data_IF_396425588873
#
_entry.id   IF_396425588873
#
_cell.length_a   1.000
_cell.length_b   1.000
_cell.length_c   1.000
_cell.angle_alpha   90.00
_cell.angle_beta   90.00
_cell.angle_gamma   90.00
#
_symmetry.space_group_name_H-M   'P 1'
#
loop_
_entity.id
_entity.type
_entity.pdbx_description
1 polymer ?
#
# COMPACT_ATOMS: atom_id res chain seq x y z
N UNK A 1 27.32 -15.00 -14.20
CA UNK A 1 26.19 -15.52 -13.48
C UNK A 1 26.02 -15.34 -12.40
N UNK A 2 27.07 -15.00 -11.21
CA UNK A 2 26.73 -13.97 -9.80
C UNK A 2 26.43 -12.90 -10.02
N UNK A 3 26.80 -11.90 -11.01
CA UNK A 3 25.98 -10.71 -11.04
C UNK A 3 24.84 -10.55 -10.98
N UNK A 4 24.14 -11.65 -12.24
CA UNK A 4 22.94 -11.86 -12.38
C UNK A 4 22.29 -12.29 -11.35
N UNK A 5 22.67 -13.26 -10.48
CA UNK A 5 22.05 -13.18 -9.60
C UNK A 5 21.43 -11.77 -7.87
N UNK A 6 22.95 -11.52 -7.90
CA UNK A 6 22.88 -10.43 -7.07
C UNK A 6 21.22 -9.37 -7.47
N UNK A 7 21.99 -9.26 -8.76
CA UNK A 7 20.82 -8.08 -9.30
C UNK A 7 19.32 -8.59 -8.83
N UNK A 8 18.91 -9.94 -9.26
CA UNK A 8 18.10 -10.39 -8.68
C UNK A 8 17.80 -10.13 -7.32
N UNK A 9 18.40 -10.29 -6.36
CA UNK A 9 17.83 -10.51 -5.31
C UNK A 9 18.16 -8.83 -4.57
N UNK A 10 18.69 -8.18 -4.89
CA UNK A 10 18.38 -6.53 -5.32
C UNK A 10 17.06 -6.00 -5.31
N UNK A 11 16.66 -6.85 -6.31
CA UNK A 11 15.33 -6.14 -6.97
C UNK A 11 14.25 -6.48 -6.37
N UNK A 12 14.39 -8.48 -5.91
CA UNK A 12 13.26 -8.80 -4.93
C UNK A 12 13.45 -7.91 -3.17
N UNK A 13 14.54 -7.57 -2.76
CA UNK A 13 14.40 -7.07 -1.55
C UNK A 13 13.77 -5.35 -1.74
N UNK A 14 14.25 -4.59 -3.05
CA UNK A 14 13.69 -3.51 -3.49
C UNK A 14 12.17 -3.12 -3.01
N UNK A 15 11.78 -4.36 -3.99
CA UNK A 15 9.88 -4.75 -3.95
C UNK A 15 9.68 -4.88 -2.56
N UNK A 16 10.08 -5.89 -1.79
CA UNK A 16 9.65 -5.98 -0.43
C UNK A 16 9.25 -4.26 0.24
N UNK A 17 11.00 -4.23 0.37
CA UNK A 17 10.61 -2.94 1.11
C UNK A 17 9.86 -1.59 -0.12
N UNK A 18 9.15 -1.51 -0.85
CA UNK A 18 8.28 -0.59 -1.36
C UNK A 18 6.86 -1.27 -0.83
N UNK A 19 6.54 -2.50 -0.63
CA UNK A 19 5.04 -3.12 -0.27
C UNK A 19 5.21 -3.04 1.24
N UNK A 20 5.88 -3.62 2.01
CA UNK A 20 6.53 -2.86 3.52
C UNK A 20 6.17 -1.10 4.11
N UNK A 21 6.46 -0.27 3.36
CA UNK A 21 6.49 0.31 2.97
C UNK A 21 4.80 1.26 2.99
N UNK A 22 3.85 0.61 2.08
CA UNK A 22 3.09 0.59 1.79
C UNK A 22 2.19 0.37 2.96
N UNK A 23 2.23 -1.02 3.41
CA UNK A 23 1.61 -1.73 3.81
C UNK A 23 1.13 -0.44 5.54
N UNK A 24 2.51 -0.33 5.86
CA UNK A 24 2.68 1.34 7.14
C UNK A 24 1.67 2.18 7.02
N UNK A 25 2.03 2.23 5.63
CA UNK A 25 0.64 3.12 5.51
C UNK A 25 -0.09 3.62 5.78
N UNK A 26 -1.12 2.10 5.20
CA UNK A 26 -2.54 2.05 4.69
C UNK A 26 -2.60 1.81 6.83
N UNK A 27 -1.76 0.86 7.28
CA UNK A 27 -2.11 0.58 8.62
C UNK A 27 -2.48 2.10 9.78
N UNK A 28 -1.55 2.83 9.39
CA UNK A 28 -1.27 4.05 9.63
C UNK A 28 -2.68 5.15 9.53
N UNK A 29 -3.05 4.95 8.42
CA UNK A 29 -4.63 5.44 8.03
C UNK A 29 -5.30 5.32 8.36
N UNK A 30 -5.17 3.63 8.45
CA UNK A 30 -6.96 3.01 8.75
C UNK A 30 -6.94 3.08 10.53
N UNK A 31 -6.14 2.66 11.25
CA UNK A 31 -6.08 2.30 12.51
C UNK A 31 -6.85 4.32 13.22
N UNK A 32 -6.25 5.48 12.43
CA UNK A 32 -7.26 6.45 13.44
C UNK A 32 -8.43 6.62 12.62
N UNK A 33 -8.90 6.39 11.32
CA UNK A 33 -10.34 6.09 10.66
C UNK A 33 -10.81 5.56 11.45
N UNK A 34 -11.08 4.48 11.72
CA UNK A 34 -11.86 3.26 12.06
C UNK A 34 -11.35 3.50 14.35
N UNK A 35 -10.83 4.25 14.59
CA UNK A 35 -10.32 4.60 15.73
C UNK A 35 -11.28 5.72 16.00
N UNK A 36 -11.04 6.52 15.37
CA UNK A 36 -12.13 8.20 15.26
C UNK A 36 -13.29 7.76 15.08
N UNK A 37 -13.82 6.80 13.80
CA UNK A 37 -14.97 6.41 14.12
C UNK A 37 -15.97 6.08 15.22
N UNK A 38 -14.81 5.32 16.13
CA UNK A 38 -15.33 4.42 17.16
C UNK A 38 -15.58 5.12 18.48
N UNK A 39 -14.50 6.24 18.12
CA UNK A 39 -14.86 7.59 19.74
C UNK A 39 -15.91 8.40 19.07
N UNK A 40 -16.15 8.90 17.57
CA UNK A 40 -16.98 9.40 17.35
C UNK A 40 -18.06 8.95 18.11
N UNK A 41 -18.70 7.70 17.56
CA UNK A 41 -20.01 6.91 17.89
C UNK A 41 -20.33 7.26 19.48
N UNK A 42 -19.05 7.03 20.35
CA UNK A 42 -19.34 6.92 21.82
C UNK A 42 -19.33 8.22 22.35
N UNK A 43 -18.50 9.88 21.62
CA UNK A 43 -19.33 10.59 22.22
C UNK A 43 -20.56 11.26 20.92
N UNK A 44 -21.60 10.69 20.56
CA UNK A 44 -22.58 10.84 19.92
C UNK A 44 -23.47 9.99 21.26
N UNK A 45 -22.99 8.72 21.25
CA UNK A 45 -24.43 8.41 22.39
C UNK A 45 -23.70 8.81 23.90
N UNK A 46 -22.59 8.84 24.30
CA UNK A 46 -22.70 9.75 25.80
C UNK A 46 -23.46 11.49 25.49
N UNK A 47 -23.41 11.76 24.49
CA UNK A 47 -23.87 13.07 24.40
C UNK A 47 -25.73 13.15 23.86
N UNK A 48 -26.06 11.91 23.60
CA UNK A 48 -27.63 11.71 23.60
C UNK A 48 -27.64 11.47 24.90
N UNK A 49 -27.32 10.83 25.99
CA UNK A 49 -27.74 10.52 27.21
C UNK A 49 -27.36 11.66 28.23
N UNK A 50 -26.42 12.52 27.88
CA UNK A 50 -26.12 13.69 28.72
C UNK A 50 -27.15 15.14 28.36
N UNK A 51 -28.33 14.98 27.14
CA UNK A 51 -28.89 15.73 27.05
C UNK A 51 -30.14 15.61 26.57
N UNK A 52 -30.33 14.23 27.92
CA UNK A 52 -31.78 13.29 28.19
C UNK A 52 -32.34 13.20 27.11
N UNK A 53 -31.88 12.68 25.62
CA UNK A 53 -32.58 12.40 24.23
C UNK A 53 -32.87 11.39 24.36
N UNK A 54 -31.74 10.15 25.21
CA UNK A 54 -31.83 8.87 25.40
C UNK A 54 -31.48 8.65 26.75
N UNK A 55 -33.10 7.96 27.45
CA UNK A 55 -32.81 7.47 28.23
C UNK A 55 -31.06 6.48 29.18
N UNK A 56 -30.83 6.39 30.15
CA UNK A 56 -29.55 5.45 31.06
C UNK A 56 -30.25 4.17 31.13
N UNK A 57 -29.93 3.53 30.21
CA UNK A 57 -30.39 2.16 30.24
C UNK A 57 -28.99 1.38 30.45
N UNK A 58 -29.37 -0.03 30.95
CA UNK A 58 -28.27 -1.11 31.20
C UNK A 58 -27.52 -1.20 30.00
N UNK A 59 -28.49 -1.48 28.91
CA UNK A 59 -27.85 -1.35 27.45
C UNK A 59 -26.90 -0.28 26.67
N UNK A 60 -27.31 0.77 26.99
CA UNK A 60 -26.87 1.68 26.87
C UNK A 60 -25.55 2.48 26.97
N UNK A 61 -25.49 1.76 28.66
CA UNK A 61 -24.17 2.34 29.79
C UNK A 61 -23.32 0.92 29.11
N UNK A 62 -23.69 -0.15 28.77
CA UNK A 62 -22.55 -1.78 28.58
C UNK A 62 -22.44 -1.25 26.68
N UNK A 63 -23.16 -0.86 25.84
CA UNK A 63 -22.27 0.15 24.68
C UNK A 63 -21.40 0.90 24.59
N UNK A 64 -21.59 2.08 25.97
CA UNK A 64 -20.67 2.99 26.12
C UNK A 64 -19.26 2.43 26.93
N UNK A 65 -19.28 1.56 27.50
CA UNK A 65 -18.24 0.86 27.81
C UNK A 65 -17.64 -0.43 26.61
N UNK A 66 -18.25 -0.76 26.26
CA UNK A 66 -17.74 -1.63 24.82
C UNK A 66 -17.06 -0.82 23.60
N UNK A 67 -17.75 0.31 23.40
CA UNK A 67 -17.03 1.33 22.68
C UNK A 67 -15.63 2.09 23.33
N UNK A 68 -15.82 2.26 24.75
CA UNK A 68 -15.03 2.34 25.34
C UNK A 68 -13.52 1.63 25.50
N UNK A 69 -13.76 0.47 25.40
CA UNK A 69 -12.99 -0.19 25.12
C UNK A 69 -12.24 -0.98 24.00
N UNK A 70 -13.26 -0.41 22.70
CA UNK A 70 -12.74 -0.85 21.26
C UNK A 70 -11.73 0.27 21.07
N UNK A 71 -12.21 1.49 21.43
CA UNK A 71 -11.29 2.78 21.53
C UNK A 71 -9.74 2.46 22.40
N UNK A 72 -10.14 1.91 23.23
CA UNK A 72 -8.71 1.93 24.04
C UNK A 72 -7.61 0.59 23.11
N UNK A 73 -8.36 -0.34 22.72
CA UNK A 73 -7.80 -1.31 21.49
C UNK A 73 -6.84 -0.71 20.87
N UNK A 74 -7.70 0.10 19.74
CA UNK A 74 -7.35 0.70 19.05
C UNK A 74 -5.95 1.66 19.48
N UNK A 75 -6.49 2.88 20.06
CA UNK A 75 -4.99 3.14 20.69
C UNK A 75 -3.82 2.49 21.29
N UNK A 76 -4.12 1.37 21.66
CA UNK A 76 -2.54 0.67 22.05
C UNK A 76 -2.38 0.12 20.69
N UNK A 77 -3.03 -0.49 19.30
CA UNK A 77 -2.30 -0.72 18.11
C UNK A 77 -1.89 0.51 17.90
N UNK A 78 -2.82 1.55 17.50
CA UNK A 78 -1.54 2.61 17.14
C UNK A 78 -0.34 2.87 17.82
N UNK A 79 0.07 2.68 19.09
CA UNK A 79 0.82 3.21 19.85
C UNK A 79 1.64 1.89 19.48
N UNK A 80 1.41 0.71 19.30
CA UNK A 80 2.12 -0.92 18.79
C UNK A 80 2.79 -0.02 17.41
N UNK A 81 1.68 -0.03 16.75
CA UNK A 81 2.07 0.43 15.45
C UNK A 81 3.37 1.64 14.64
N UNK A 82 3.45 2.26 15.90
CA UNK A 82 4.20 3.73 15.46
C UNK A 82 5.08 3.49 16.62
N UNK A 83 5.41 2.53 17.78
CA UNK A 83 6.52 2.20 18.22
C UNK A 83 7.54 0.84 18.08
N UNK A 84 6.33 -0.28 17.82
CA UNK A 84 7.27 -1.31 18.25
C UNK A 84 7.12 -2.07 16.52
N UNK A 85 6.16 -2.56 15.87
CA UNK A 85 6.11 -3.12 14.56
C UNK A 85 5.04 -3.74 13.81
N UNK A 86 5.03 -2.52 12.68
CA UNK A 86 3.63 -2.76 11.60
C UNK A 86 3.27 -4.23 11.53
N UNK A 87 4.12 -4.92 11.34
CA UNK A 87 3.39 -6.71 11.23
C UNK A 87 2.76 -7.25 12.72
N UNK A 88 3.50 -6.91 13.31
CA UNK A 88 2.85 -7.41 14.88
C UNK A 88 1.28 -6.51 14.86
N UNK A 89 1.18 -5.29 14.88
CA UNK A 89 -0.06 -4.43 14.76
C UNK A 89 -0.68 -4.65 13.85
N UNK A 90 -0.58 -5.18 12.36
CA UNK A 90 -1.63 -5.76 11.72
C UNK A 90 -1.96 -6.83 11.76
N UNK A 91 -1.42 -7.72 12.62
CA UNK A 91 -1.97 -9.15 13.25
C UNK A 91 -2.88 -8.88 14.46
N UNK A 92 -2.46 -8.17 14.96
CA UNK A 92 -3.05 -8.02 16.31
C UNK A 92 -4.55 -7.23 15.91
N UNK A 93 -4.45 -6.13 15.11
CA UNK A 93 -5.36 -5.43 14.55
C UNK A 93 -6.34 -6.51 13.57
N UNK A 94 -6.19 -7.21 12.95
CA UNK A 94 -7.01 -8.22 12.30
C UNK A 94 -7.79 -9.42 12.83
N UNK A 95 -6.89 -9.76 13.98
CA UNK A 95 -7.53 -10.12 15.29
C UNK A 95 -8.59 -10.27 15.55
N UNK A 96 -8.34 -8.40 16.17
CA UNK A 96 -9.20 -7.92 17.23
C UNK A 96 -10.54 -7.13 16.39
N UNK A 97 -10.25 -7.56 14.90
CA UNK A 97 -11.79 -7.07 14.08
C UNK A 97 -12.50 -8.61 14.55
N UNK A 98 -11.67 -9.74 14.21
CA UNK A 98 -12.16 -10.84 13.70
C UNK A 98 -12.94 -11.25 14.91
N UNK A 99 -12.44 -11.00 16.57
CA UNK A 99 -12.67 -11.18 17.61
C UNK A 99 -14.43 -10.52 17.42
N UNK A 100 -13.90 -9.07 17.26
CA UNK A 100 -15.27 -7.38 17.36
C UNK A 100 -16.48 -8.35 16.56
N UNK A 101 -15.89 -8.67 15.13
CA UNK A 101 -17.69 -9.31 14.47
C UNK A 101 -17.73 -10.52 15.19
N UNK A 102 -16.90 -11.50 15.77
CA UNK A 102 -17.93 -12.85 16.66
C UNK A 102 -18.63 -12.34 18.06
N UNK A 103 -18.14 -11.01 18.64
CA UNK A 103 -18.80 -10.26 19.96
C UNK A 103 -20.01 -9.43 19.57
N UNK A 104 -19.95 -8.59 18.00
CA UNK A 104 -20.69 -7.63 18.00
C UNK A 104 -22.55 -8.29 18.23
N UNK A 105 -22.56 -9.42 17.06
CA UNK A 105 -23.67 -9.76 17.18
C UNK A 105 -24.37 -11.07 18.15
N UNK A 106 -25.78 -11.63 18.74
CA UNK A 106 -26.18 -12.80 19.19
C UNK A 106 -25.38 -13.52 18.27
N UNK A 107 -24.94 -15.09 18.63
CA UNK A 107 -24.21 -16.40 17.97
C UNK A 107 -25.06 -16.08 16.76
N UNK A 108 -26.40 -16.62 16.74
CA UNK A 108 -27.37 -16.94 15.79
C UNK A 108 -27.70 -15.79 14.58
N UNK A 109 -27.56 -14.61 14.95
CA UNK A 109 -27.30 -13.43 14.18
C UNK A 109 -25.96 -13.55 13.34
N UNK A 110 -24.71 -13.77 13.95
CA UNK A 110 -23.52 -13.86 13.30
C UNK A 110 -23.47 -15.44 12.33
N UNK A 111 -23.73 -15.99 12.80
CA UNK A 111 -23.77 -17.66 11.89
C UNK A 111 -24.83 -17.34 10.93
N UNK A 112 -26.29 -16.76 11.11
CA UNK A 112 -26.76 -16.93 9.74
C UNK A 112 -26.80 -16.08 8.44
N UNK A 113 -26.41 -15.10 9.03
CA UNK A 113 -25.72 -14.07 7.53
C UNK A 113 -25.34 -12.92 8.21
N UNK A 114 -25.82 -11.68 8.46
CA UNK A 114 -25.68 -10.63 9.08
C UNK A 114 -24.32 -9.98 9.30
N UNK A 115 -23.50 -10.71 9.63
CA UNK A 115 -22.69 -10.74 10.71
C UNK A 115 -21.08 -10.92 8.91
N UNK A 116 -21.84 -11.68 8.28
CA UNK A 116 -20.89 -12.23 7.05
C UNK A 116 -19.66 -11.20 6.80
N UNK A 117 -20.83 -9.90 6.47
CA UNK A 117 -19.83 -8.69 5.97
C UNK A 117 -19.19 -8.47 6.78
N UNK A 118 -18.73 -8.40 7.66
CA UNK A 118 -17.91 -8.36 9.06
C UNK A 118 -16.34 -9.38 8.66
N UNK A 119 -17.05 -10.51 8.51
CA UNK A 119 -15.96 -11.75 8.49
C UNK A 119 -15.15 -11.56 6.95
N UNK A 120 -16.06 -11.51 6.02
CA UNK A 120 -15.42 -10.60 4.61
C UNK A 120 -14.68 -9.67 4.99
N UNK A 121 -14.70 -8.34 5.40
CA UNK A 121 -13.83 -7.49 5.59
C UNK A 121 -12.65 -7.52 6.44
N UNK A 122 -12.90 -8.76 7.48
CA UNK A 122 -11.74 -9.11 8.32
C UNK A 122 -10.55 -9.83 7.06
N UNK A 123 -11.18 -11.00 5.93
CA UNK A 123 -10.28 -11.37 5.16
C UNK A 123 -9.91 -10.74 4.12
N UNK A 124 -10.46 -9.52 3.87
CA UNK A 124 -9.61 -8.53 3.18
C UNK A 124 -8.79 -7.72 3.65
N UNK A 125 -8.92 -7.25 4.94
CA UNK A 125 -7.97 -6.70 5.79
C UNK A 125 -6.74 -7.44 5.94
N UNK A 126 -6.85 -8.83 6.27
CA UNK A 126 -5.83 -9.91 5.98
C UNK A 126 -5.10 -9.52 4.93
N UNK A 127 -5.33 -9.47 3.76
CA UNK A 127 -4.89 -9.88 2.51
C UNK A 127 -3.89 -8.11 1.97
N UNK A 128 -4.47 -7.14 2.51
CA UNK A 128 -3.83 -6.10 2.43
C UNK A 128 -3.21 -5.34 3.74
N UNK A 129 -2.98 -5.68 4.91
CA UNK A 129 -2.45 -5.35 6.16
C UNK A 129 -0.94 -6.54 6.47
N UNK A 130 -1.34 -7.44 6.32
CA UNK A 130 -0.15 -8.61 6.56
C UNK A 130 0.91 -8.80 5.23
N UNK A 131 -0.21 -9.64 4.57
CA UNK A 131 0.32 -10.31 3.38
C UNK A 131 -0.52 -10.99 2.39
N UNK A 132 -0.62 -10.66 1.29
CA UNK A 132 -1.55 -11.34 -0.09
C UNK A 132 -1.89 -12.53 0.75
N UNK A 133 -1.09 -13.57 0.60
CA UNK A 133 -1.62 -14.95 1.07
C UNK A 133 -2.38 -15.66 2.46
N UNK A 134 -2.53 -14.20 3.35
CA UNK A 134 -2.65 -14.13 4.90
C UNK A 134 -4.05 -14.24 4.56
N UNK A 135 -5.25 -13.75 4.05
CA UNK A 135 -6.78 -13.94 3.08
C UNK A 135 -6.94 -15.19 3.60
N UNK A 136 -6.34 -15.99 2.58
CA UNK A 136 -6.51 -17.42 2.39
C UNK A 136 -6.64 -18.21 4.37
N UNK A 137 -5.48 -17.97 5.11
CA UNK A 137 -5.42 -18.23 6.06
C UNK A 137 -6.58 -17.65 6.92
N UNK A 138 -6.61 -16.82 6.91
CA UNK A 138 -7.64 -15.51 7.59
C UNK A 138 -9.07 -16.55 7.31
N UNK A 139 -9.37 -16.32 5.88
CA UNK A 139 -10.41 -17.34 5.72
C UNK A 139 -11.04 -18.68 6.07
N UNK A 140 -9.60 -19.74 6.32
CA UNK A 140 -9.63 -20.32 7.01
C UNK A 140 -10.34 -20.56 8.70
N UNK A 141 -9.01 -19.49 9.35
CA UNK A 141 -9.42 -18.65 11.01
C UNK A 141 -10.92 -18.65 10.91
N UNK A 142 -11.48 -17.76 10.48
CA UNK A 142 -12.97 -17.12 9.80
C UNK A 142 -13.73 -18.35 9.87
N UNK A 143 -13.60 -19.09 9.36
CA UNK A 143 -14.45 -20.36 9.37
C UNK A 143 -14.89 -20.79 10.84
N UNK A 144 -13.66 -21.39 10.83
CA UNK A 144 -13.29 -22.36 12.21
C UNK A 144 -13.97 -21.85 13.25
N UNK A 145 -13.96 -20.38 13.49
CA UNK A 145 -14.23 -19.37 14.82
C UNK A 145 -15.89 -19.33 14.69
N UNK A 146 -16.28 -19.40 13.43
CA UNK A 146 -18.08 -19.19 12.85
C UNK A 146 -17.86 -20.99 13.36
N UNK A 147 -17.59 -22.04 13.00
CA UNK A 147 -18.47 -23.15 13.40
C UNK A 147 -17.83 -23.44 14.91
N UNK A 148 -16.79 -22.90 15.34
CA UNK A 148 -17.01 -22.76 17.24
C UNK A 148 -17.70 -22.42 17.21
N UNK A 149 -18.15 -21.02 17.26
CA UNK A 149 -19.82 -20.52 17.52
C UNK A 149 -21.09 -21.17 17.70
N UNK A 150 -21.29 -21.73 16.04
CA UNK A 150 -22.25 -22.23 15.73
C UNK A 150 -22.14 -23.93 17.00
N UNK A 151 -21.19 -24.27 16.70
CA UNK A 151 -21.60 -25.59 17.92
C UNK A 151 -21.89 -25.28 19.41
N UNK A 152 -21.20 -24.04 19.82
CA UNK A 152 -21.56 -23.36 20.96
C UNK A 152 -23.29 -23.11 21.26
N UNK A 153 -23.89 -22.32 19.92
CA UNK A 153 -24.89 -22.52 19.64
C UNK A 153 -26.19 -23.32 19.48
N UNK A 154 -25.32 -24.42 19.31
CA UNK A 154 -26.42 -25.77 19.11
C UNK A 154 -26.66 -25.64 17.76
N UNK A 155 -26.40 -25.15 16.48
CA UNK A 155 -27.06 -24.50 15.02
C UNK A 155 -25.91 -25.57 14.33
N UNK A 156 -26.74 -26.38 13.48
CA UNK A 156 -26.29 -27.46 12.60
C UNK A 156 -24.81 -27.43 11.75
N UNK A 157 -23.89 -27.57 11.89
CA UNK A 157 -22.33 -27.44 11.31
C UNK A 157 -22.28 -28.47 10.89
N UNK A 158 -21.43 -28.51 9.48
CA UNK A 158 -20.68 -27.85 8.33
C UNK A 158 -21.71 -26.96 8.17
N UNK A 159 -21.45 -25.55 7.36
CA UNK A 159 -21.82 -24.58 6.51
C UNK A 159 -20.80 -24.72 5.51
N UNK A 160 -21.01 -26.14 4.48
CA UNK A 160 -19.69 -26.04 3.10
C UNK A 160 -19.99 -24.47 2.11
N UNK A 161 -21.07 -24.02 2.16
CA UNK A 161 -21.10 -22.61 1.20
C UNK A 161 -20.53 -21.70 1.72
N UNK A 162 -20.25 -21.74 3.20
CA UNK A 162 -19.45 -19.91 4.06
C UNK A 162 -18.12 -20.37 3.53
N UNK A 163 -17.41 -21.37 3.83
CA UNK A 163 -16.18 -21.83 3.11
C UNK A 163 -15.74 -21.68 1.84
N UNK A 164 -16.54 -21.91 0.87
CA UNK A 164 -16.56 -21.66 -0.25
C UNK A 164 -16.68 -20.34 -0.75
N UNK A 165 -17.70 -19.72 -0.25
CA UNK A 165 -17.66 -17.73 -0.30
C UNK A 165 -16.23 -17.32 0.72
N UNK A 166 -15.62 -17.80 1.41
CA UNK A 166 -14.80 -17.02 1.84
C UNK A 166 -13.89 -17.49 1.16
N UNK A 167 -13.34 -18.84 0.95
CA UNK A 167 -12.09 -19.05 -0.01
C UNK A 167 -12.40 -18.35 -1.16
N UNK A 168 -13.19 -18.18 -2.12
CA UNK A 168 -13.60 -17.50 -3.36
C UNK A 168 -13.23 -16.06 -3.26
N UNK A 169 -13.67 -15.53 -1.65
CA UNK A 169 -13.46 -13.72 -1.67
C UNK A 169 -11.69 -13.74 -1.56
N UNK A 170 -11.01 -14.82 -0.67
CA UNK A 170 -10.24 -14.52 -0.23
C UNK A 170 -8.89 -14.63 -1.54
N UNK A 171 -9.36 -15.54 -2.67
CA UNK A 171 -8.66 -15.79 -4.04
C UNK A 171 -8.56 -14.60 -4.38
N UNK A 172 -10.15 -14.11 -4.49
CA UNK A 172 -10.28 -12.60 -5.73
C UNK A 172 -9.75 -11.72 -5.16
N UNK A 173 -9.43 -11.39 -3.80
CA UNK A 173 -8.42 -10.41 -3.44
C UNK A 173 -7.19 -10.48 -3.54
N UNK A 174 -6.81 -11.73 -3.36
CA UNK A 174 -5.52 -12.12 -3.54
C UNK A 174 -4.52 -12.19 -5.13
N UNK A 175 -5.86 -12.45 -5.88
CA UNK A 175 -4.82 -12.08 -7.65
C UNK A 175 -4.68 -10.73 -7.81
N UNK A 176 -5.60 -9.95 -7.59
CA UNK A 176 -5.41 -8.05 -8.34
C UNK A 176 -4.23 -7.68 -7.54
N UNK A 177 -3.97 -7.99 -6.15
CA UNK A 177 -2.96 -7.38 -5.22
C UNK A 177 -1.42 -8.19 -5.60
N UNK A 178 -1.56 -9.24 -6.30
CA UNK A 178 -0.25 -9.61 -6.21
C UNK A 178 -0.11 -9.03 -8.46
N UNK A 179 -0.74 -9.02 -9.55
CA UNK A 179 -0.41 -8.48 -10.10
C UNK A 179 -0.55 -6.90 -10.36
N UNK A 180 -0.94 -6.34 -9.24
CA UNK A 180 -1.12 -4.76 -9.53
C UNK A 180 0.71 -4.31 -9.29
N UNK A 181 1.25 -4.69 -8.40
CA UNK A 181 2.80 -4.71 -7.84
C UNK A 181 3.25 -4.81 -9.19
N UNK A 182 3.07 -6.09 -10.05
CA UNK A 182 4.13 -5.58 -11.44
C UNK A 182 3.84 -4.56 -12.34
N UNK A 183 2.54 -4.57 -12.44
CA UNK A 183 2.08 -3.04 -13.28
C UNK A 183 2.83 -2.01 -12.40
N UNK A 184 2.46 -1.30 -11.69
CA UNK A 184 3.08 -0.46 -10.57
C UNK A 184 4.85 -0.46 -10.54
N UNK A 185 5.54 -1.79 -10.81
CA UNK A 185 7.05 -1.43 -11.14
C UNK A 185 7.45 -1.33 -12.33
N UNK A 186 6.74 -2.13 -13.21
CA UNK A 186 6.57 -1.32 -15.26
C UNK A 186 6.14 0.10 -15.05
N UNK A 187 5.10 0.78 -14.76
CA UNK A 187 5.16 1.88 -15.12
C UNK A 187 6.06 2.68 -14.23
N UNK A 188 6.51 2.20 -12.45
CA UNK A 188 7.75 3.17 -12.42
C UNK A 188 8.67 2.75 -12.74
N UNK A 189 9.56 1.79 -13.96
CA UNK A 189 10.10 1.39 -14.66
C UNK A 189 10.41 2.56 -15.63
N UNK A 190 9.11 3.02 -16.82
CA UNK A 190 8.79 3.43 -17.59
C UNK A 190 9.26 5.08 -17.26
N UNK A 191 8.74 5.57 -16.33
CA UNK A 191 8.80 6.78 -15.34
C UNK A 191 10.03 7.24 -15.66
N UNK A 192 11.30 6.19 -14.51
CA UNK A 192 12.13 6.41 -14.54
C UNK A 192 13.17 6.77 -15.95
N UNK A 193 12.79 5.92 -16.82
CA UNK A 193 13.05 5.69 -17.78
C UNK A 193 13.08 7.07 -18.94
N UNK A 194 11.75 7.67 -18.82
CA UNK A 194 10.99 8.98 -19.53
C UNK A 194 11.81 10.34 -18.82
N UNK A 195 12.09 10.38 -17.18
CA UNK A 195 12.99 11.15 -16.87
C UNK A 195 14.33 11.15 -16.90
N UNK A 196 15.19 10.11 -17.36
CA UNK A 196 16.25 10.07 -17.63
C UNK A 196 16.34 10.77 -19.16
N UNK A 197 15.65 10.22 -20.20
CA UNK A 197 15.47 11.19 -21.31
C UNK A 197 15.10 12.51 -21.27
N UNK A 198 14.00 13.17 -20.72
CA UNK A 198 13.74 14.37 -20.43
C UNK A 198 15.41 15.31 -19.72
N UNK A 199 15.97 14.51 -18.95
CA UNK A 199 17.83 15.05 -18.25
C UNK A 199 18.20 14.75 -19.51
N UNK A 200 18.51 13.96 -20.26
CA UNK A 200 19.19 13.98 -21.51
C UNK A 200 19.08 15.28 -22.62
N UNK A 201 18.08 15.36 -23.05
CA UNK A 201 17.38 16.51 -23.44
C UNK A 201 17.72 18.19 -23.30
N UNK A 202 17.35 17.90 -21.81
CA UNK A 202 17.95 19.24 -21.17
C UNK A 202 19.18 19.60 -21.13
N UNK A 203 20.20 18.41 -20.47
CA UNK A 203 21.63 19.10 -21.32
C UNK A 203 21.39 19.05 -22.50
N UNK A 204 21.36 18.53 -23.70
CA UNK A 204 21.32 18.81 -25.19
C UNK A 204 21.16 20.43 -25.35
N UNK A 205 20.40 20.50 -25.12
CA UNK A 205 19.37 22.30 -25.19
C UNK A 205 19.96 23.16 -24.65
N UNK A 206 20.74 23.12 -23.43
CA UNK A 206 21.91 23.80 -22.65
C UNK A 206 22.36 23.53 -23.20
N UNK A 207 23.34 23.01 -23.64
CA UNK A 207 25.04 22.79 -24.52
C UNK A 207 24.41 23.02 -26.10
N UNK A 208 23.55 23.07 -26.27
CA UNK A 208 23.08 24.26 -27.85
C UNK A 208 23.06 25.07 -27.76
N UNK A 209 22.35 26.04 -26.59
CA UNK A 209 22.35 26.95 -26.67
C UNK A 209 23.78 27.94 -25.85
N UNK A 210 24.82 27.30 -25.05
CA UNK A 210 26.04 27.66 -24.46
C UNK A 210 26.64 27.87 -25.89
N UNK A 211 26.98 26.80 -26.82
CA UNK A 211 27.64 26.95 -28.17
C UNK A 211 26.50 28.50 -29.05
N UNK A 212 26.03 28.58 -29.38
CA UNK A 212 25.31 29.56 -29.84
C UNK A 212 25.55 30.52 -29.01
N UNK A 213 25.83 30.96 -27.88
CA UNK A 213 26.10 32.02 -27.28
C UNK A 213 27.29 32.15 -26.80
N UNK A 214 28.05 31.14 -27.10
CA UNK A 214 29.83 31.47 -27.26
C UNK A 214 30.05 32.12 -28.03
N UNK A 215 30.98 32.97 -28.10
CA UNK A 215 31.94 34.41 -28.36
C UNK A 215 32.56 33.53 -29.62
N UNK A 216 33.06 32.81 -29.40
CA UNK A 216 34.01 32.14 -29.91
C UNK A 216 33.32 31.65 -31.86
N UNK A 217 32.30 31.84 -32.08
CA UNK A 217 31.26 32.04 -32.97
C UNK A 217 31.24 33.26 -33.95
N UNK A 218 31.07 34.27 -33.31
CA UNK A 218 31.54 35.90 -33.75
C UNK A 218 32.81 36.12 -34.34
N UNK A 219 33.86 35.60 -33.86
CA UNK A 219 35.07 35.79 -34.05
C UNK A 219 35.54 35.39 -35.41
N UNK A 220 34.89 34.95 -35.91
CA UNK A 220 35.19 34.36 -37.87
C UNK A 220 36.03 33.11 -37.76
N UNK A 221 36.76 33.13 -36.54
CA UNK A 221 37.88 31.57 -36.56
C UNK A 221 37.21 30.44 -36.50
N UNK A 222 36.59 29.57 -37.41
CA UNK A 222 36.12 28.56 -37.94
C UNK A 222 36.94 27.31 -37.12
N UNK A 223 38.01 27.18 -37.08
CA UNK A 223 38.80 26.47 -36.26
C UNK A 223 38.63 26.55 -34.88
N UNK A 224 38.72 27.35 -34.39
CA UNK A 224 38.54 27.65 -32.88
C UNK A 224 37.04 27.35 -32.38
N UNK A 225 35.82 27.87 -33.17
CA UNK A 225 34.62 27.89 -33.46
C UNK A 225 33.97 26.00 -33.26
N UNK A 226 35.10 24.94 -34.04
CA UNK A 226 35.31 23.58 -34.51
C UNK A 226 35.46 22.99 -33.32
N UNK A 227 36.50 23.32 -32.41
CA UNK A 227 37.85 22.91 -31.27
C UNK A 227 35.80 23.16 -30.08
N UNK A 228 35.44 24.10 -30.09
CA UNK A 228 34.69 24.41 -29.12
C UNK A 228 33.07 23.52 -28.89
N UNK A 229 32.70 23.24 -30.51
CA UNK A 229 31.48 22.96 -30.52
C UNK A 229 32.18 21.17 -30.70
N UNK A 230 33.06 20.39 -31.03
CA UNK A 230 33.60 19.22 -30.83
C UNK A 230 33.93 18.72 -29.34
N UNK A 231 34.28 19.78 -28.42
CA UNK A 231 34.64 19.67 -27.01
C UNK A 231 33.37 19.62 -26.20
N UNK A 232 32.55 20.81 -26.50
CA UNK A 232 30.98 20.57 -25.84
C UNK A 232 30.43 19.43 -26.40
N UNK A 233 30.49 18.72 -27.69
CA UNK A 233 29.45 17.81 -28.51
C UNK A 233 30.28 16.19 -27.26
N UNK A 234 31.47 16.42 -26.67
CA UNK A 234 31.89 15.44 -26.31
C UNK A 234 31.48 15.14 -24.87
N UNK A 235 31.54 16.57 -24.23
CA UNK A 235 31.40 16.43 -22.99
C UNK A 235 29.73 15.56 -22.38
N UNK A 236 28.61 16.70 -23.38
CA UNK A 236 27.60 16.34 -23.57
C UNK A 236 26.87 14.77 -23.48
N UNK A 237 27.65 14.06 -24.39
CA UNK A 237 27.73 12.24 -25.32
C UNK A 237 28.51 11.82 -24.08
N UNK A 238 29.16 12.48 -22.79
CA UNK A 238 30.54 11.60 -21.98
C UNK A 238 31.09 10.43 -23.27
N UNK A 239 31.82 10.73 -24.25
CA UNK A 239 32.76 10.11 -24.94
C UNK A 239 34.01 11.34 -24.62
N UNK A 240 35.41 10.45 -24.57
CA UNK A 240 36.45 11.08 -24.69
C UNK A 240 36.52 12.08 -26.47
N UNK A 241 36.39 11.70 -27.08
CA UNK A 241 36.49 12.43 -28.33
C UNK A 241 34.86 12.76 -29.61
N UNK A 242 35.43 13.57 -29.81
CA UNK A 242 34.05 13.56 -31.40
C UNK A 242 34.72 14.50 -32.03
N UNK A 243 34.75 13.69 -33.46
CA UNK A 243 35.31 14.15 -34.33
C UNK A 243 34.36 14.79 -35.57
N UNK A 244 34.41 16.04 -36.71
CA UNK A 244 33.82 15.97 -37.57
C UNK A 244 34.66 16.33 -38.97
N UNK A 245 33.70 15.78 -39.66
CA UNK A 245 34.00 15.57 -41.12
C UNK A 245 33.39 16.72 -42.18
N UNK A 246 34.15 17.44 -42.56
CA UNK A 246 33.86 18.79 -43.58
C UNK A 246 33.23 18.02 -45.12
N UNK A 247 32.54 17.79 -45.39
CA UNK A 247 32.03 17.57 -46.85
C UNK A 247 32.33 18.31 -47.79
N UNK A 248 33.63 18.70 -48.46
CA UNK A 248 33.64 19.74 -49.34
C UNK A 248 32.96 19.52 -50.71
N UNK A 249 32.34 20.36 -50.80
CA UNK A 249 31.17 20.19 -52.80
C UNK A 249 32.16 20.28 -53.80
N UNK A 250 33.61 20.03 -53.94
CA UNK A 250 34.33 20.26 -55.40
C UNK A 250 34.77 19.13 -56.04
N UNK A 251 33.68 18.10 -55.71
CA UNK A 251 33.83 17.05 -56.78
C UNK A 251 33.02 16.18 -57.17
#
# INVERSE_FOLDING_TARGET
MREKIRRLIAAGVHVLAIEAAHRRRLLGVLLPLVGGSALLALLTMLATILLGVAEPSADNIAFCWNMAAVVLVLTGLHVVNRRISTDAASIAFVSALLILVLLTDEPMQVVEGRSLVGVAVVIVAASVLIRPWVSLVAAVISYLALGALALAAGLPWPHWIRIIMFLLLALLTWYPTHHLGRALAEVAAVNAMQRARFDRRGRQQQAIIELATSSTFASDDLHAGLRDLTGTAAEVMGVARVGVWLLSEDG
#
